data_IF_586857832642
#
_entry.id   IF_586857832642
#
_cell.length_a   1.000
_cell.length_b   1.000
_cell.length_c   1.000
_cell.angle_alpha   90.00
_cell.angle_beta   90.00
_cell.angle_gamma   90.00
#
_symmetry.space_group_name_H-M   'P 1'
#
loop_
_entity.id
_entity.type
_entity.pdbx_description
1 polymer ?
#
# COMPACT_ATOMS: atom_id res chain seq x y z
N UNK A 1 6.17 -11.48 19.73
CA UNK A 1 5.85 -11.03 18.43
C UNK A 1 4.70 -11.19 17.98
N UNK A 2 4.45 -10.22 17.30
CA UNK A 2 3.02 -10.93 16.62
C UNK A 2 3.19 -11.17 15.26
N UNK A 3 2.62 -11.97 14.37
CA UNK A 3 2.72 -13.18 13.37
C UNK A 3 2.83 -11.83 12.67
N UNK A 4 2.92 -12.47 11.33
CA UNK A 4 3.28 -11.61 10.01
C UNK A 4 1.86 -11.45 9.46
N UNK A 5 1.75 -10.45 8.97
CA UNK A 5 0.28 -10.72 8.30
C UNK A 5 0.12 -11.57 7.02
N UNK A 6 -0.60 -12.18 6.57
CA UNK A 6 -1.08 -13.18 5.57
C UNK A 6 -1.85 -11.72 4.51
N UNK A 7 -1.04 -12.46 3.48
CA UNK A 7 -1.74 -11.39 2.32
C UNK A 7 -3.05 -11.29 1.74
N UNK A 8 -3.42 -12.95 2.29
CA UNK A 8 -5.12 -12.95 2.20
C UNK A 8 -5.89 -11.81 2.65
N UNK A 9 -5.39 -11.59 4.59
CA UNK A 9 -6.33 -10.94 5.18
C UNK A 9 -5.88 -9.41 4.86
N UNK A 10 -5.24 -9.11 3.73
CA UNK A 10 -5.12 -7.34 3.53
C UNK A 10 -5.25 -7.59 2.64
N UNK A 11 -6.09 -8.16 1.62
CA UNK A 11 -6.76 -8.33 0.01
C UNK A 11 -8.32 -7.35 -0.20
N UNK A 12 -9.01 -7.24 1.05
CA UNK A 12 -9.73 -6.46 1.24
C UNK A 12 -10.00 -5.55 2.63
N UNK A 13 -10.67 -4.20 2.65
CA UNK A 13 -11.01 -3.54 3.71
C UNK A 13 -11.62 -3.92 5.06
N UNK A 14 -12.64 -5.14 4.40
CA UNK A 14 -13.42 -6.17 5.99
C UNK A 14 -12.22 -6.91 6.52
N UNK A 15 -11.73 -8.08 5.14
CA UNK A 15 -10.31 -8.68 5.83
C UNK A 15 -9.48 -7.98 6.70
N UNK A 16 -8.94 -6.80 6.10
CA UNK A 16 -8.19 -6.52 6.94
C UNK A 16 -8.53 -5.88 8.70
N UNK A 17 -9.71 -4.73 8.14
CA UNK A 17 -10.37 -4.25 9.45
C UNK A 17 -10.62 -5.42 10.61
N UNK A 18 -11.02 -7.06 10.54
CA UNK A 18 -11.06 -7.91 11.30
C UNK A 18 -9.80 -8.38 11.91
N UNK A 19 -8.90 -8.70 11.04
CA UNK A 19 -7.30 -9.32 11.08
C UNK A 19 -6.78 -8.18 12.15
N UNK A 20 -6.94 -7.09 11.73
CA UNK A 20 -6.25 -5.54 12.57
C UNK A 20 -6.80 -5.66 13.97
N UNK A 21 -8.14 -5.72 13.70
CA UNK A 21 -9.54 -5.73 15.17
C UNK A 21 -9.07 -6.95 16.24
N UNK A 22 -8.72 -8.00 15.54
CA UNK A 22 -8.70 -9.45 16.36
C UNK A 22 -7.11 -9.16 16.78
N UNK A 23 -5.97 -8.56 16.48
CA UNK A 23 -4.51 -8.43 17.15
C UNK A 23 -4.79 -7.00 17.74
N UNK A 24 -5.43 -6.37 17.68
CA UNK A 24 -5.93 -5.50 18.77
C UNK A 24 -6.60 -5.92 19.88
N UNK A 25 -7.41 -6.88 19.84
CA UNK A 25 -7.92 -7.80 21.16
C UNK A 25 -6.86 -8.46 21.67
N UNK A 26 -6.14 -9.03 21.00
CA UNK A 26 -4.86 -10.42 21.81
C UNK A 26 -4.40 -9.04 22.42
N UNK A 27 -3.80 -7.91 21.95
CA UNK A 27 -2.81 -7.18 22.30
C UNK A 27 -3.43 -6.41 23.70
N UNK A 28 -4.53 -6.25 23.55
CA UNK A 28 -5.09 -5.56 24.96
C UNK A 28 -5.33 -6.70 25.75
N UNK A 29 -6.17 -7.28 25.72
CA UNK A 29 -5.66 -8.71 26.54
C UNK A 29 -4.65 -9.16 27.02
N UNK A 30 -3.07 -9.22 26.62
CA UNK A 30 -1.59 -9.57 27.05
C UNK A 30 -1.90 -7.79 27.81
N UNK A 31 -2.24 -6.89 27.56
CA UNK A 31 -1.84 -5.01 28.51
C UNK A 31 -2.31 -5.59 29.83
N UNK A 32 -3.80 -6.27 29.84
CA UNK A 32 -4.89 -6.80 30.89
C UNK A 32 -3.76 -7.43 31.82
N UNK A 33 -3.66 -8.57 31.07
CA UNK A 33 -2.75 -9.71 32.19
C UNK A 33 -1.45 -8.92 32.85
N UNK A 34 -1.01 -7.95 32.28
CA UNK A 34 0.28 -7.26 32.89
C UNK A 34 0.00 -6.09 33.76
N UNK A 35 -1.49 -6.05 33.75
CA UNK A 35 -1.50 -4.51 34.94
C UNK A 35 -1.77 -3.65 34.09
N UNK A 36 -2.04 -3.12 33.12
CA UNK A 36 -1.65 -1.80 32.22
C UNK A 36 -3.36 -2.15 32.47
N UNK A 37 -4.07 -0.44 32.84
CA UNK A 37 -5.07 0.16 32.40
C UNK A 37 -5.19 -0.07 30.92
N UNK A 38 -6.92 -0.61 30.62
CA UNK A 38 -7.34 -0.27 29.18
C UNK A 38 -8.67 0.33 28.85
N UNK A 39 -7.75 1.63 28.95
CA UNK A 39 -8.79 2.75 28.75
C UNK A 39 -8.89 3.20 27.27
N UNK A 40 -10.11 3.94 26.78
CA UNK A 40 -9.99 4.39 25.07
C UNK A 40 -8.75 4.76 24.69
N UNK A 41 -8.02 5.50 25.81
CA UNK A 41 -6.90 5.97 24.94
C UNK A 41 -5.96 4.90 24.76
N UNK A 42 -5.17 3.84 25.11
CA UNK A 42 -4.54 2.77 25.48
C UNK A 42 -5.11 2.28 24.44
N UNK A 43 -6.36 1.82 24.20
CA UNK A 43 -7.16 1.04 22.82
C UNK A 43 -6.82 1.47 21.70
N UNK A 44 -6.75 3.19 21.83
CA UNK A 44 -6.61 3.80 20.24
C UNK A 44 -5.00 3.75 20.10
N UNK A 45 -4.29 3.77 21.43
CA UNK A 45 -3.02 3.61 20.79
C UNK A 45 -2.51 2.18 20.14
N UNK A 46 -2.95 0.99 20.67
CA UNK A 46 -2.20 -0.04 20.48
C UNK A 46 -3.10 -0.42 18.68
N UNK A 47 -4.69 0.36 18.28
CA UNK A 47 -5.10 0.63 17.14
C UNK A 47 -4.01 1.51 16.41
N UNK A 48 -4.02 2.53 16.72
CA UNK A 48 -2.79 2.99 15.71
C UNK A 48 -1.66 2.20 15.53
N UNK A 49 -1.07 1.75 16.10
CA UNK A 49 0.22 1.08 16.36
C UNK A 49 -0.11 -0.39 15.26
N UNK A 50 -1.10 -1.00 15.36
CA UNK A 50 -0.94 -2.13 15.19
C UNK A 50 -1.62 -2.04 13.30
N UNK A 51 -2.44 -0.94 13.24
CA UNK A 51 -2.25 0.13 11.63
C UNK A 51 -1.49 0.57 11.17
N UNK A 52 -0.40 1.01 11.86
CA UNK A 52 1.28 1.16 10.82
C UNK A 52 1.50 -0.22 10.20
N UNK A 53 1.62 -1.14 11.16
CA UNK A 53 1.93 -2.98 10.75
C UNK A 53 1.37 -2.87 9.74
N UNK A 54 -0.17 -2.99 9.89
CA UNK A 54 -0.80 -3.66 8.83
C UNK A 54 -0.62 -2.49 7.32
N UNK A 55 -0.58 -1.31 7.32
CA UNK A 55 -0.40 -0.43 6.09
C UNK A 55 1.17 -1.26 5.54
N UNK A 56 2.31 -1.48 6.51
CA UNK A 56 3.65 -1.77 5.95
C UNK A 56 3.71 -2.91 5.07
N UNK A 57 2.88 -3.90 6.17
CA UNK A 57 2.69 -5.37 4.93
C UNK A 57 1.80 -4.76 4.02
N UNK A 58 1.09 -4.51 3.76
CA UNK A 58 0.26 -4.09 2.46
C UNK A 58 1.36 -3.65 2.03
N UNK A 59 2.08 -2.13 1.75
CA UNK A 59 3.03 -1.68 0.86
C UNK A 59 4.28 -2.69 0.64
N UNK A 60 4.10 -3.72 1.50
CA UNK A 60 5.52 -5.06 1.37
C UNK A 60 4.74 -6.52 0.50
N UNK A 61 3.88 -6.53 0.43
CA UNK A 61 2.73 -7.20 -0.59
C UNK A 61 2.92 -6.95 -1.87
N UNK A 62 3.39 -8.29 -3.00
CA UNK A 62 3.22 -8.17 -3.99
C UNK A 62 2.21 -7.75 -4.84
N UNK A 63 1.17 -8.06 -4.46
CA UNK A 63 -0.04 -7.34 -5.36
C UNK A 63 0.29 -5.98 -4.60
N UNK A 64 0.61 -5.09 -3.69
CA UNK A 64 0.33 -3.89 -3.70
C UNK A 64 1.95 -3.20 -4.79
N UNK A 65 2.53 -4.34 -4.62
CA UNK A 65 4.02 -4.01 -5.62
C UNK A 65 3.95 -3.80 -7.02
N UNK A 66 2.91 -4.93 -7.39
CA UNK A 66 2.29 -4.91 -8.86
C UNK A 66 1.18 -3.80 -9.13
N UNK A 67 0.36 -3.54 -8.50
CA UNK A 67 -0.91 -2.29 -8.96
C UNK A 67 0.18 -1.00 -8.93
N UNK A 68 0.91 -0.91 -7.71
CA UNK A 68 1.54 0.15 -7.59
C UNK A 68 2.52 0.21 -9.21
N UNK A 69 3.22 -0.66 -9.52
CA UNK A 69 3.89 -0.53 -10.61
C UNK A 69 3.68 -0.40 -12.57
N UNK A 70 2.51 -0.77 -12.12
CA UNK A 70 1.04 -1.06 -13.58
C UNK A 70 0.73 0.99 -13.45
N UNK A 71 0.43 1.24 -12.05
CA UNK A 71 -0.37 2.53 -12.14
C UNK A 71 1.25 3.36 -12.72
N UNK A 72 2.67 3.34 -11.92
CA UNK A 72 3.66 4.10 -12.16
C UNK A 72 3.89 4.23 -13.90
N UNK A 73 3.20 2.76 -14.42
CA UNK A 73 3.80 2.58 -16.23
C UNK A 73 3.23 3.19 -17.03
N UNK A 74 1.28 3.12 -16.34
CA UNK A 74 0.48 4.17 -17.34
C UNK A 74 0.72 5.75 -17.32
N UNK A 75 1.29 5.89 -15.89
CA UNK A 75 1.43 7.80 -15.87
C UNK A 75 3.02 8.13 -16.41
N UNK A 76 3.87 7.21 -16.14
CA UNK A 76 5.06 7.55 -17.18
C UNK A 76 5.10 7.13 -18.70
N UNK A 77 4.02 6.28 -19.03
CA UNK A 77 3.82 5.84 -20.79
C UNK A 77 3.10 7.70 -21.10
N UNK A 78 2.09 8.05 -20.89
CA UNK A 78 0.89 9.34 -20.44
C UNK A 78 2.51 10.29 -20.53
N UNK A 79 3.31 10.49 -19.68
CA UNK A 79 3.96 11.81 -19.43
C UNK A 79 5.30 11.48 -20.67
N UNK A 80 5.61 10.74 -21.21
CA UNK A 80 6.60 10.09 -22.60
C UNK A 80 5.33 10.30 -23.87
N UNK A 81 4.57 10.15 -23.75
CA UNK A 81 3.44 10.40 -25.02
C UNK A 81 3.42 11.93 -25.08
N UNK A 82 3.53 12.64 -24.12
CA UNK A 82 3.09 13.99 -23.86
C UNK A 82 4.22 14.77 -24.33
N UNK A 83 5.20 14.11 -23.90
CA UNK A 83 6.76 15.12 -24.10
C UNK A 83 7.46 14.13 -26.21
N UNK A 84 6.71 13.31 -26.53
CA UNK A 84 6.78 13.23 -28.03
C UNK A 84 6.31 14.07 -28.72
N UNK A 85 4.74 14.29 -27.83
CA UNK A 85 4.04 15.40 -28.65
C UNK A 85 4.86 16.86 -28.86
N UNK A 86 4.78 17.49 -27.78
CA UNK A 86 5.72 18.71 -27.47
C UNK A 86 6.82 18.85 -28.32
N UNK A 87 7.62 17.61 -28.73
CA UNK A 87 8.65 17.82 -29.16
C UNK A 87 9.20 17.41 -30.60
N UNK A 88 7.59 16.97 -31.16
CA UNK A 88 7.81 16.35 -32.62
C UNK A 88 8.25 16.49 -33.27
N UNK A 89 8.17 18.17 -33.91
CA UNK A 89 8.70 18.42 -35.28
C UNK A 89 10.64 18.29 -34.94
N UNK A 90 11.10 18.73 -33.74
CA UNK A 90 12.51 18.51 -33.10
C UNK A 90 13.25 16.97 -33.81
N UNK A 91 11.98 16.72 -33.11
CA UNK A 91 12.14 14.62 -33.48
C UNK A 91 12.26 14.63 -34.55
N UNK A 92 11.34 14.81 -35.36
CA UNK A 92 11.40 15.05 -36.95
C UNK A 92 12.03 15.47 -38.11
N UNK A 93 12.92 16.37 -37.11
CA UNK A 93 14.17 17.21 -37.73
C UNK A 93 15.30 16.39 -37.89
N UNK A 94 15.79 15.48 -36.59
CA UNK A 94 16.34 14.67 -36.47
C UNK A 94 16.24 13.23 -36.88
N UNK A 95 15.12 12.77 -37.87
CA UNK A 95 14.83 11.69 -38.80
C UNK A 95 14.20 10.83 -37.87
N UNK A 96 13.53 10.95 -36.67
CA UNK A 96 12.73 10.45 -35.82
C UNK A 96 11.21 10.28 -36.53
N UNK A 97 10.39 9.31 -36.99
CA UNK A 97 9.30 8.90 -37.94
C UNK A 97 8.72 8.31 -36.87
N UNK A 98 7.02 8.37 -36.94
CA UNK A 98 6.26 7.52 -36.16
C UNK A 98 5.83 6.57 -37.41
N UNK A 99 6.40 5.46 -36.93
CA UNK A 99 6.14 4.05 -37.71
C UNK A 99 4.64 3.50 -37.09
N UNK A 100 3.56 3.35 -38.07
CA UNK A 100 2.42 2.89 -37.72
C UNK A 100 2.66 1.51 -38.28
N UNK A 101 2.33 0.61 -36.98
CA UNK A 101 2.35 -0.31 -37.18
C UNK A 101 1.09 -1.05 -37.15
#
# INVERSE_FOLDING_TARGET
>A
MSRPYAVEELLSFDRMKRAVGARVVEMAEQALETGAPLDQQKLGELTTQEWKVAKEAVRNSPAAREAAREHMQKVVSQLVDDMIKSDKAELEALGVQEKNI
#
